data_IF_830931895059
#
_entry.id   IF_830931895059
#
_cell.length_a   1.000
_cell.length_b   1.000
_cell.length_c   1.000
_cell.angle_alpha   90.00
_cell.angle_beta   90.00
_cell.angle_gamma   90.00
#
_symmetry.space_group_name_H-M   'P 1'
#
loop_
_entity.id
_entity.type
_entity.pdbx_description
1 polymer ?
#
# COMPACT_ATOMS: atom_id res chain seq x y z
N UNK A 1 1.86 20.03 -3.18
CA UNK A 1 0.86 18.43 -3.10
C UNK A 1 1.36 17.56 -4.57
N UNK A 2 1.66 16.72 -4.13
CA UNK A 2 2.33 15.65 -5.08
C UNK A 2 1.27 14.31 -5.15
N UNK A 3 0.99 14.32 -6.86
CA UNK A 3 0.06 12.94 -6.91
C UNK A 3 1.26 12.26 -8.12
N UNK A 4 1.43 11.14 -7.71
CA UNK A 4 1.86 9.71 -8.67
C UNK A 4 0.32 8.88 -8.55
N UNK A 5 0.87 8.40 -10.18
CA UNK A 5 -0.05 7.35 -10.78
C UNK A 5 0.27 6.83 -11.82
N UNK A 6 0.00 5.05 -11.16
CA UNK A 6 1.17 4.55 -12.21
C UNK A 6 0.24 2.91 -12.20
N UNK A 7 0.37 2.27 -13.03
CA UNK A 7 -0.68 1.47 -13.09
C UNK A 7 0.81 -0.22 -13.44
N UNK A 8 0.24 -1.46 -13.38
CA UNK A 8 0.83 -2.46 -13.36
C UNK A 8 -0.03 -4.13 -13.62
N UNK A 9 0.20 -5.10 -14.40
CA UNK A 9 -0.30 -6.35 -14.29
C UNK A 9 0.19 -7.33 -13.61
N UNK A 10 -0.44 -7.67 -13.59
CA UNK A 10 0.25 -8.95 -12.62
C UNK A 10 -0.59 -10.18 -12.62
N UNK A 11 -0.18 -11.79 -12.51
CA UNK A 11 -0.96 -12.82 -12.41
C UNK A 11 -1.31 -13.31 -11.21
N UNK A 12 -1.43 -12.50 -10.28
CA UNK A 12 -2.02 -12.39 -8.78
C UNK A 12 -3.37 -12.09 -8.91
N UNK A 13 -4.73 -12.90 -9.10
CA UNK A 13 -6.02 -12.52 -9.18
C UNK A 13 -6.42 -11.29 -7.89
N UNK A 14 -7.61 -10.65 -8.99
CA UNK A 14 -8.25 -9.36 -7.84
C UNK A 14 -8.21 -9.59 -6.23
N UNK A 15 -9.16 -11.00 -6.25
CA UNK A 15 -9.25 -11.55 -4.37
C UNK A 15 -7.97 -11.61 -3.76
N UNK A 16 -6.74 -12.30 -3.93
CA UNK A 16 -6.08 -12.45 -3.72
C UNK A 16 -4.88 -10.94 -3.28
N UNK A 17 -4.66 -10.30 -4.07
CA UNK A 17 -4.46 -8.74 -4.34
C UNK A 17 -4.89 -7.86 -2.97
N UNK A 18 -6.20 -7.72 -2.99
CA UNK A 18 -7.08 -7.28 -1.79
C UNK A 18 -7.57 -7.70 -0.49
N UNK A 19 -7.03 -8.94 -0.51
CA UNK A 19 -6.85 -9.87 0.51
C UNK A 19 -5.85 -9.60 1.51
N UNK A 20 -4.49 -9.37 0.75
CA UNK A 20 -3.24 -8.90 1.16
C UNK A 20 -3.71 -7.01 1.69
N UNK A 21 -3.70 -6.60 0.86
CA UNK A 21 -4.19 -4.99 1.18
C UNK A 21 -4.59 -5.44 2.49
N UNK A 22 -5.62 -5.82 2.69
CA UNK A 22 -6.78 -5.89 3.47
C UNK A 22 -6.40 -7.11 4.99
N UNK A 23 -5.18 -7.50 4.81
CA UNK A 23 -5.16 -8.41 6.00
C UNK A 23 -3.90 -7.31 6.63
N UNK A 24 -4.51 -7.32 8.22
CA UNK A 24 -3.69 -6.76 9.18
C UNK A 24 -3.42 -7.63 10.07
N UNK A 25 -3.38 -8.60 10.01
CA UNK A 25 -3.11 -9.97 11.25
C UNK A 25 -0.80 -9.12 11.02
N UNK A 26 -0.46 -10.62 11.86
CA UNK A 26 0.96 -9.96 12.44
C UNK A 26 1.67 -10.53 10.97
N UNK A 27 1.35 -10.56 9.72
CA UNK A 27 1.56 -11.42 8.83
C UNK A 27 1.95 -9.86 8.00
N UNK A 28 1.25 -9.01 8.21
CA UNK A 28 1.38 -7.57 6.97
C UNK A 28 2.87 -7.09 6.80
N UNK A 29 4.09 -7.26 7.98
CA UNK A 29 5.15 -6.97 7.48
C UNK A 29 5.84 -7.68 6.36
N UNK A 30 5.82 -9.11 6.38
CA UNK A 30 6.22 -9.83 5.49
C UNK A 30 5.77 -10.04 4.50
N UNK A 31 4.22 -9.20 3.97
CA UNK A 31 3.67 -9.31 2.61
C UNK A 31 4.29 -7.83 2.32
N UNK A 32 4.59 -6.51 2.67
CA UNK A 32 4.84 -5.62 2.48
C UNK A 32 6.22 -5.13 3.22
N UNK A 33 7.15 -5.42 2.29
CA UNK A 33 8.70 -5.16 2.95
C UNK A 33 9.06 -3.91 3.66
N UNK A 34 8.75 -2.92 2.55
CA UNK A 34 9.12 -1.40 3.11
C UNK A 34 7.83 -0.85 4.60
N UNK A 35 7.29 -1.75 4.87
CA UNK A 35 6.76 -1.34 5.79
C UNK A 35 7.33 -2.27 7.24
N UNK A 36 7.63 -0.58 8.30
CA UNK A 36 8.39 -1.16 9.90
C UNK A 36 7.69 -1.81 10.30
N UNK A 37 8.01 -3.38 10.83
CA UNK A 37 7.20 -4.28 11.69
C UNK A 37 7.28 -3.18 13.05
N UNK A 38 8.26 -2.54 13.56
CA UNK A 38 7.93 -1.82 14.66
C UNK A 38 6.90 -0.67 15.05
N UNK A 39 7.08 -0.19 13.61
CA UNK A 39 6.06 1.12 13.18
C UNK A 39 4.37 0.93 13.22
N UNK A 40 4.21 -1.07 12.88
CA UNK A 40 2.52 -1.39 12.73
C UNK A 40 1.97 -1.35 13.92
N UNK A 41 0.73 -0.69 14.68
CA UNK A 41 -0.23 -1.27 14.90
C UNK A 41 -1.70 -1.01 14.64
N UNK A 42 -2.35 -1.60 14.81
CA UNK A 42 -4.27 -2.27 14.69
C UNK A 42 -4.87 -1.42 15.67
N UNK A 43 -5.58 -0.56 15.11
CA UNK A 43 -6.45 0.76 16.17
C UNK A 43 -7.50 -0.19 16.49
N UNK A 44 -8.33 -0.48 15.07
CA UNK A 44 -10.00 -1.22 14.81
C UNK A 44 -9.72 -1.58 13.46
N UNK A 45 -10.76 -3.03 13.60
CA UNK A 45 -11.04 -3.33 12.60
C UNK A 45 -12.42 -3.54 12.33
N UNK A 46 -13.10 -3.34 11.32
CA UNK A 46 -14.87 -3.68 10.83
C UNK A 46 -14.71 -4.46 9.43
N UNK A 47 -15.58 -4.67 9.20
CA UNK A 47 -16.07 -5.47 8.31
C UNK A 47 -15.38 -5.14 6.60
N UNK A 48 -15.45 -3.75 6.80
CA UNK A 48 -15.25 -2.73 5.28
C UNK A 48 -14.24 -1.77 5.54
N UNK A 49 -13.92 -1.42 6.44
CA UNK A 49 -12.33 -0.44 7.19
C UNK A 49 -12.11 -1.06 7.96
N UNK A 50 -10.42 -0.22 8.25
CA UNK A 50 -9.41 -0.54 9.42
C UNK A 50 -8.88 0.81 9.80
N UNK A 51 -8.75 0.52 11.23
CA UNK A 51 -7.70 2.13 11.90
C UNK A 51 -6.39 1.39 11.99
N UNK A 52 -5.32 2.37 11.22
CA UNK A 52 -3.94 1.70 11.53
C UNK A 52 -2.94 2.72 11.64
N UNK A 53 -2.05 2.54 12.40
CA UNK A 53 -0.59 3.13 12.22
C UNK A 53 0.49 2.30 11.66
N UNK A 54 1.00 2.77 9.98
CA UNK A 54 1.90 2.08 9.75
C UNK A 54 3.41 3.08 9.33
N UNK A 55 4.22 2.63 9.39
CA UNK A 55 5.40 3.20 9.14
C UNK A 55 6.52 2.59 7.98
N UNK A 56 7.66 3.32 7.41
CA UNK A 56 8.39 3.35 6.95
C UNK A 56 9.90 3.30 7.03
N UNK A 57 11.13 2.83 7.24
CA UNK A 57 12.38 3.19 7.84
C UNK A 57 12.83 4.25 6.71
N UNK A 58 11.82 4.54 5.44
CA UNK A 58 12.46 5.48 4.54
C UNK A 58 12.86 6.49 4.77
N UNK A 59 13.42 7.68 4.58
CA UNK A 59 13.89 9.25 4.55
C UNK A 59 14.07 9.24 6.69
N UNK A 60 14.38 8.57 7.48
CA UNK A 60 14.54 8.64 8.76
C UNK A 60 13.26 8.51 9.52
N UNK A 61 12.52 7.80 9.15
CA UNK A 61 10.93 6.93 9.65
C UNK A 61 9.70 8.04 9.53
N UNK A 62 9.30 7.85 8.45
CA UNK A 62 7.56 8.42 8.44
C UNK A 62 6.65 7.32 8.62
N UNK A 63 5.93 7.08 9.58
CA UNK A 63 4.46 7.12 10.09
C UNK A 63 3.19 8.07 9.35
N UNK A 64 2.50 6.94 9.39
CA UNK A 64 0.96 7.51 8.99
C UNK A 64 0.32 6.77 9.78
N UNK A 65 -0.80 7.56 10.42
CA UNK A 65 -2.13 6.92 11.12
C UNK A 65 -3.35 7.27 9.79
N UNK A 66 -4.09 6.21 10.11
CA UNK A 66 -5.01 6.88 8.88
C UNK A 66 -5.95 5.30 9.25
N UNK A 67 -7.29 5.36 7.85
CA UNK A 67 -8.22 4.66 7.55
C UNK A 67 -7.92 4.03 6.43
N UNK A 68 -7.76 2.88 6.33
CA UNK A 68 -8.72 2.00 5.09
C UNK A 68 -9.59 1.66 4.99
N UNK A 69 -10.36 1.76 4.34
CA UNK A 69 -11.85 1.60 3.38
C UNK A 69 -11.84 0.70 2.02
N UNK A 70 -12.16 -0.60 1.86
CA UNK A 70 -12.63 -1.68 0.96
C UNK A 70 -14.25 -1.55 0.96
N UNK A 71 -14.95 -0.43 1.48
CA UNK A 71 -16.69 -0.56 1.26
C UNK A 71 -16.89 -0.45 -0.34
N UNK A 72 -16.28 0.06 -1.21
CA UNK A 72 -16.47 -0.47 -2.90
C UNK A 72 -15.28 -1.29 -3.67
N UNK A 73 -16.50 -2.04 -3.96
CA UNK A 73 -15.94 -3.12 -4.57
C UNK A 73 -14.25 -2.93 -5.80
N UNK A 74 -13.79 -3.63 -5.40
CA UNK A 74 -12.42 -3.33 -6.51
C UNK A 74 -11.63 -2.19 -5.97
N UNK A 75 -11.74 -1.90 -4.90
CA UNK A 75 -11.11 -0.21 -4.29
C UNK A 75 -10.79 -0.74 -3.05
N UNK A 76 -9.48 -0.28 -2.54
CA UNK A 76 -8.45 0.04 -1.38
C UNK A 76 -8.32 1.27 -1.12
N UNK A 77 -8.57 2.02 -0.37
CA UNK A 77 -7.92 3.27 -0.03
C UNK A 77 -7.90 3.37 1.25
N UNK A 78 -6.11 3.73 1.54
CA UNK A 78 -6.13 4.13 2.73
C UNK A 78 -5.85 5.61 2.86
N UNK A 79 -6.51 6.30 3.91
CA UNK A 79 -6.59 7.85 3.95
C UNK A 79 -5.85 8.17 5.19
N UNK A 80 -4.89 9.45 5.46
CA UNK A 80 -4.03 9.72 6.27
C UNK A 80 -4.76 10.61 7.28
N UNK A 81 -4.93 10.90 8.66
CA UNK A 81 -5.18 11.56 9.34
C UNK A 81 -4.41 12.60 10.11
N UNK A 82 -3.58 11.33 10.66
CA UNK A 82 -1.66 12.03 11.22
C UNK A 82 -0.52 11.04 10.74
N UNK A 83 0.06 12.16 10.55
CA UNK A 83 1.46 11.62 10.06
C UNK A 83 2.80 12.57 10.73
N UNK A 84 3.84 11.87 10.80
CA UNK A 84 4.98 13.22 11.17
C UNK A 84 5.45 13.53 10.04
N UNK A 85 4.57 13.73 9.02
CA UNK A 85 5.71 14.45 7.45
C UNK A 85 4.46 14.42 6.40
N UNK A 86 3.49 14.12 6.50
CA UNK A 86 2.09 14.31 5.24
C UNK A 86 0.78 15.06 6.15
N UNK A 87 0.11 15.65 5.40
CA UNK A 87 -0.98 16.27 5.94
C UNK A 87 -2.27 15.54 6.02
N UNK A 88 -3.34 15.43 6.80
CA UNK A 88 -4.52 14.83 6.60
C UNK A 88 -5.34 15.13 5.21
N UNK A 89 -5.44 13.93 4.77
CA UNK A 89 -6.05 14.36 3.11
C UNK A 89 -5.19 13.52 2.15
N UNK A 90 -3.46 13.09 2.47
CA UNK A 90 -3.14 12.29 2.14
C UNK A 90 -3.39 10.88 1.76
N UNK A 91 -3.47 10.42 0.33
CA UNK A 91 -4.19 9.13 0.54
C UNK A 91 -3.19 8.19 -0.17
N UNK A 92 -3.77 7.21 -0.18
CA UNK A 92 -2.81 5.78 -1.28
C UNK A 92 -4.22 4.90 -1.38
N UNK A 93 -4.86 4.95 -2.67
CA UNK A 93 -6.26 3.77 -3.42
C UNK A 93 -5.21 3.34 -4.47
N UNK A 94 -5.82 1.90 -4.28
CA UNK A 94 -5.27 1.21 -5.58
C UNK A 94 -7.04 0.73 -6.14
N UNK A 95 -7.05 0.61 -7.75
CA UNK A 95 -8.35 -0.06 -8.08
C UNK A 95 -7.74 -1.13 -8.59
N UNK A 96 -8.26 -2.29 -8.55
CA UNK A 96 -8.04 -3.23 -9.08
C UNK A 96 -9.32 -4.44 -9.68
N UNK A 97 -9.02 -4.66 -10.58
CA UNK A 97 -9.82 -4.71 -11.48
C UNK A 97 -8.88 -6.34 -12.67
N UNK A 98 -10.10 -7.35 -12.85
CA UNK A 98 -9.62 -8.82 -13.75
C UNK A 98 -8.78 -8.46 -15.04
N UNK A 99 -7.69 -9.15 -15.38
CA UNK A 99 -7.17 -8.85 -16.28
C UNK A 99 -6.62 -10.39 -16.72
N UNK A 100 -7.27 -11.47 -17.70
CA UNK A 100 -6.56 -12.37 -18.20
C UNK A 100 -6.34 -13.37 -17.18
N UNK A 101 -7.07 -14.02 -16.26
CA UNK A 101 -7.01 -14.93 -14.99
C UNK A 101 -6.03 -13.92 -13.61
N UNK A 102 -5.36 -12.87 -14.11
CA UNK A 102 -4.67 -12.32 -13.18
C UNK A 102 -5.41 -10.60 -12.75
N UNK A 103 -4.73 -9.49 -12.72
CA UNK A 103 -5.36 -8.49 -12.30
C UNK A 103 -4.11 -7.24 -13.50
N UNK A 104 -5.49 -6.09 -13.22
CA UNK A 104 -4.75 -4.73 -13.43
C UNK A 104 -4.79 -4.06 -12.39
N UNK A 105 -4.02 -3.70 -11.89
CA UNK A 105 -3.52 -2.57 -10.47
C UNK A 105 -3.60 -0.99 -10.85
N UNK A 106 -4.52 -0.54 -10.68
CA UNK A 106 -4.12 1.09 -10.87
C UNK A 106 -3.77 2.01 -9.49
N UNK A 107 -2.82 2.28 -8.80
CA UNK A 107 -2.41 3.16 -8.19
C UNK A 107 -2.51 4.96 -8.30
N UNK A 108 -3.22 5.14 -7.36
CA UNK A 108 -2.91 6.94 -6.96
C UNK A 108 -2.57 6.98 -5.38
N UNK A 109 -0.97 7.54 -5.15
CA UNK A 109 -0.90 8.51 -4.60
C UNK A 109 -0.79 9.44 -4.25
N UNK A 110 -1.34 10.83 -3.34
CA UNK A 110 -1.47 12.22 -2.98
C UNK A 110 -1.01 12.37 -1.48
N UNK A 111 0.26 13.10 -1.75
CA UNK A 111 1.44 13.55 -1.16
C UNK A 111 0.99 15.37 -0.60
N UNK A 112 0.60 15.47 0.52
CA UNK A 112 0.46 16.49 0.86
C UNK A 112 1.69 16.97 2.25
N UNK A 113 2.84 17.84 1.86
CA UNK A 113 3.43 17.53 2.90
C UNK A 113 3.23 18.61 4.03
N UNK A 114 4.08 18.19 5.32
CA UNK A 114 3.69 19.15 6.20
C UNK A 114 4.95 20.04 7.04
N UNK A 115 6.14 19.26 6.46
CA UNK A 115 7.55 19.55 6.82
C UNK A 115 8.37 19.93 5.59
N UNK A 116 9.18 20.61 5.94
CA UNK A 116 10.60 20.94 4.49
C UNK A 116 11.10 19.96 4.32
N UNK A 117 11.33 19.29 5.23
CA UNK A 117 12.02 17.01 5.24
C UNK A 117 10.46 16.58 4.08
N UNK A 118 9.56 16.69 4.32
CA UNK A 118 8.64 16.45 3.60
C UNK A 118 8.27 17.05 2.47
N UNK A 119 8.53 18.54 2.01
CA UNK A 119 8.63 18.88 0.66
C UNK A 119 9.56 18.41 -0.03
N UNK A 120 10.68 18.17 0.19
CA UNK A 120 12.17 17.39 -0.24
C UNK A 120 11.41 16.14 -0.64
N UNK A 121 11.16 15.51 -0.11
CA UNK A 121 10.53 14.24 -0.29
C UNK A 121 9.29 14.39 -1.02
N UNK A 122 8.51 15.09 -1.34
CA UNK A 122 7.43 14.95 -2.19
C UNK A 122 7.87 15.40 -3.75
N UNK A 123 9.00 16.02 -3.51
CA UNK A 123 9.81 16.59 -4.54
C UNK A 123 10.68 15.67 -5.52
N UNK A 124 11.23 14.71 -4.49
CA UNK A 124 12.12 13.42 -5.21
C UNK A 124 10.65 12.40 -5.54
N UNK A 125 9.70 12.12 -4.99
CA UNK A 125 8.14 11.35 -5.46
C UNK A 125 7.60 12.31 -6.73
N UNK A 126 7.59 13.37 -7.06
CA UNK A 126 7.37 13.63 -8.37
C UNK A 126 8.27 13.63 -9.50
N UNK A 127 9.07 13.31 -9.19
CA UNK A 127 10.34 12.84 -10.48
C UNK A 127 10.59 11.20 -10.40
N UNK A 128 10.75 10.47 -9.07
CA UNK A 128 11.28 9.51 -9.09
C UNK A 128 10.09 8.01 -7.92
N UNK A 129 8.65 9.04 -7.78
CA UNK A 129 7.65 8.39 -6.96
C UNK A 129 7.13 6.87 -8.00
N UNK A 130 6.75 7.29 -8.96
CA UNK A 130 6.66 5.96 -9.71
C UNK A 130 7.24 4.73 -9.84
N UNK A 131 9.19 4.86 -9.79
CA UNK A 131 9.34 3.75 -10.44
C UNK A 131 9.63 3.17 -8.78
N UNK A 132 10.02 3.85 -7.77
CA UNK A 132 9.58 3.78 -6.25
C UNK A 132 8.60 2.76 -5.74
N UNK A 133 7.60 3.34 -5.84
CA UNK A 133 6.32 2.41 -5.76
C UNK A 133 6.12 1.35 -6.55
N UNK A 134 6.24 1.28 -8.15
CA UNK A 134 6.10 -0.17 -9.00
C UNK A 134 7.05 -0.74 -8.25
N UNK A 135 8.27 -0.59 -7.88
CA UNK A 135 9.22 -2.07 -7.56
C UNK A 135 8.48 -2.42 -6.39
N UNK A 136 8.27 -1.71 -5.36
CA UNK A 136 7.75 -2.12 -4.31
C UNK A 136 6.32 -3.08 -4.09
N UNK A 137 5.38 -2.52 -4.85
CA UNK A 137 4.44 -3.32 -5.33
C UNK A 137 4.59 -4.55 -5.75
N UNK A 138 5.76 -4.74 -6.90
CA UNK A 138 6.24 -5.94 -7.27
C UNK A 138 7.19 -6.63 -6.85
N UNK A 139 7.53 -5.91 -5.29
CA UNK A 139 8.29 -7.14 -4.63
C UNK A 139 6.94 -8.00 -3.94
N UNK A 140 5.68 -7.09 -3.10
CA UNK A 140 4.91 -7.87 -3.06
C UNK A 140 3.96 -8.89 -3.35
N UNK A 141 3.89 -8.76 -4.91
CA UNK A 141 3.38 -9.25 -5.86
C UNK A 141 4.29 -10.62 -6.24
N UNK A 142 5.14 -10.41 -6.39
CA UNK A 142 6.67 -11.69 -6.38
C UNK A 142 6.03 -12.26 -4.87
N UNK A 143 5.92 -11.99 -3.84
CA UNK A 143 6.06 -12.91 -2.89
C UNK A 143 4.47 -13.63 -2.51
N UNK A 144 3.50 -12.93 -3.28
CA UNK A 144 2.24 -13.29 -2.68
C UNK A 144 2.19 -14.56 -4.69
N UNK A 145 2.46 -14.21 -5.53
CA UNK A 145 2.57 -15.27 -6.52
C UNK A 145 3.66 -17.00 -6.01
N UNK A 146 4.93 -16.68 -5.55
CA UNK A 146 5.58 -17.61 -4.52
C UNK A 146 4.54 -18.67 -4.18
N UNK A 147 3.80 -18.03 -2.77
CA UNK A 147 3.02 -18.65 -2.24
C UNK A 147 2.36 -19.87 -2.92
N UNK A 148 1.44 -19.31 -3.76
CA UNK A 148 0.72 -20.14 -4.74
C UNK A 148 1.32 -21.21 -5.34
N UNK A 149 2.47 -21.00 -5.95
CA UNK A 149 3.42 -22.46 -5.90
C UNK A 149 3.90 -23.11 -4.81
N UNK A 150 4.23 -22.76 -3.53
CA UNK A 150 4.07 -23.57 -3.18
C UNK A 150 2.81 -24.58 -2.39
N UNK A 151 1.90 -23.96 -2.50
CA UNK A 151 0.15 -24.10 -1.99
C UNK A 151 0.27 -25.70 -3.33
N UNK A 152 0.20 -25.22 -4.50
CA UNK A 152 0.45 -25.94 -5.66
C UNK A 152 1.29 -27.30 -5.30
N UNK A 153 1.98 -27.44 -5.05
CA UNK A 153 2.99 -28.65 -5.39
C UNK A 153 3.01 -29.71 -4.46
N UNK A 154 2.00 -30.03 -3.44
CA UNK A 154 1.69 -30.71 -2.64
C UNK A 154 0.62 -31.53 -2.90
N UNK A 155 0.11 -32.00 -4.03
CA UNK A 155 -0.83 -32.83 -4.66
C UNK A 155 -0.10 -34.55 -4.83
#
# INVERSE_FOLDING_TARGET
>A
MTTVRFSLTTEVPPHRFINALTDFSDRRPSLWPNLDPQCFQVHAVGPTTAEVTEGATFAGGIWERGTYDWSTPGTVRFTVEESNAFAAGSFWEYQVSPDGGGSLIEVTVRRVPRTNKARLVALLLSVFGRRVFRNDLQRTLTLLAGTTEIQGGSS
#
